data_IF_662665608613
#
_entry.id   IF_662665608613
#
_cell.length_a   1.000
_cell.length_b   1.000
_cell.length_c   1.000
_cell.angle_alpha   90.00
_cell.angle_beta   90.00
_cell.angle_gamma   90.00
#
_symmetry.space_group_name_H-M   'P 1'
#
loop_
_entity.id
_entity.type
_entity.pdbx_description
1 polymer ?
#
# COMPACT_ATOMS: atom_id res chain seq x y z
N UNK A 1 -18.90 1.14 48.15
CA UNK A 1 -19.62 1.99 47.45
C UNK A 1 -19.59 1.55 45.97
N UNK A 2 -20.40 1.63 44.78
CA UNK A 2 -19.49 1.71 43.69
C UNK A 2 -19.41 3.10 43.29
N UNK A 3 -18.25 3.52 42.34
CA UNK A 3 -18.68 4.78 41.96
C UNK A 3 -19.24 5.42 40.56
N UNK A 4 -19.84 6.43 40.58
CA UNK A 4 -20.50 6.54 39.46
C UNK A 4 -19.71 7.60 38.85
N UNK A 5 -19.40 7.20 37.24
CA UNK A 5 -18.62 7.82 36.35
C UNK A 5 -19.77 9.02 35.62
N UNK A 6 -19.34 10.37 35.34
CA UNK A 6 -20.31 11.43 35.04
C UNK A 6 -20.76 11.26 33.77
N UNK A 7 -22.01 11.15 33.28
CA UNK A 7 -22.61 10.90 31.88
C UNK A 7 -22.25 12.44 31.19
N UNK A 8 -20.66 12.15 30.56
CA UNK A 8 -20.55 13.43 29.71
C UNK A 8 -21.52 13.42 28.64
N UNK A 9 -22.40 14.13 27.95
CA UNK A 9 -22.96 14.27 26.72
C UNK A 9 -21.55 14.00 25.77
N UNK A 10 -21.65 12.83 24.91
CA UNK A 10 -20.78 12.86 23.79
C UNK A 10 -21.43 13.10 22.41
N UNK A 11 -20.98 14.40 22.03
CA UNK A 11 -21.03 15.03 21.29
C UNK A 11 -20.23 14.92 20.09
N UNK A 12 -20.76 13.58 19.76
CA UNK A 12 -19.92 12.69 18.55
C UNK A 12 -19.06 13.93 17.52
N UNK A 13 -17.61 14.19 18.02
CA UNK A 13 -16.94 14.41 16.37
C UNK A 13 -17.54 13.90 15.34
N UNK A 14 -18.68 14.40 14.41
CA UNK A 14 -18.41 13.71 12.94
C UNK A 14 -16.89 13.68 12.57
N UNK A 15 -16.67 11.94 12.31
CA UNK A 15 -15.63 11.55 11.69
C UNK A 15 -15.35 12.66 10.57
N UNK A 16 -14.39 13.80 10.03
CA UNK A 16 -14.40 14.21 9.29
C UNK A 16 -13.62 12.84 8.65
N UNK A 17 -13.78 12.56 7.70
CA UNK A 17 -12.85 11.17 6.23
C UNK A 17 -11.60 12.45 6.52
N UNK A 18 -10.53 11.87 6.35
CA UNK A 18 -9.16 12.39 5.83
C UNK A 18 -9.34 12.12 4.78
N UNK A 19 -8.81 13.20 3.72
CA UNK A 19 -8.89 13.38 2.67
C UNK A 19 -8.13 12.68 2.04
N UNK A 20 -9.22 11.58 1.15
CA UNK A 20 -9.31 9.84 1.05
C UNK A 20 -7.43 9.37 0.50
N UNK A 21 -6.76 9.29 2.11
CA UNK A 21 -5.25 8.72 1.89
C UNK A 21 -5.56 7.75 0.92
N UNK A 22 -4.71 8.08 -0.61
CA UNK A 22 -4.32 7.52 -1.82
C UNK A 22 -3.84 6.33 -1.39
N UNK A 23 -3.28 5.90 -0.16
CA UNK A 23 -3.27 4.37 0.18
C UNK A 23 -4.29 3.68 0.38
N UNK A 24 -5.47 3.11 -0.16
CA UNK A 24 -6.66 2.46 0.11
C UNK A 24 -5.96 1.33 -0.46
N UNK A 25 -5.99 -0.41 -0.02
CA UNK A 25 -5.32 -1.47 -0.97
C UNK A 25 -5.65 -1.62 -2.36
N UNK A 26 -4.44 -1.70 -2.98
CA UNK A 26 -4.67 -1.28 -4.57
C UNK A 26 -4.61 -2.81 -5.24
N UNK A 27 -5.52 -3.42 -6.52
CA UNK A 27 -5.34 -4.55 -6.66
C UNK A 27 -3.84 -4.59 -7.05
N UNK A 28 -3.31 -5.95 -7.09
CA UNK A 28 -1.69 -6.26 -7.31
C UNK A 28 -1.40 -5.60 -8.62
N UNK A 29 -2.21 -5.76 -10.09
CA UNK A 29 -2.21 -5.29 -11.13
C UNK A 29 -1.63 -3.98 -11.50
N UNK A 30 -2.14 -3.03 -10.31
CA UNK A 30 -1.42 -1.20 -10.08
C UNK A 30 0.03 -1.39 -10.01
N UNK A 31 0.12 -2.29 -8.93
CA UNK A 31 1.81 -1.95 -8.82
C UNK A 31 2.37 -2.85 -10.23
N UNK A 32 2.05 -4.10 -11.03
CA UNK A 32 2.59 -4.69 -11.63
C UNK A 32 2.73 -4.48 -13.43
N UNK A 33 1.37 -2.78 -13.50
CA UNK A 33 1.14 -2.28 -14.54
C UNK A 33 2.98 -1.69 -15.54
N UNK A 34 3.73 -0.99 -14.61
CA UNK A 34 4.52 -0.86 -14.66
C UNK A 34 5.93 -1.48 -15.21
N UNK A 35 5.73 -2.71 -14.61
CA UNK A 35 6.46 -3.70 -14.98
C UNK A 35 6.62 -4.51 -16.63
N UNK A 36 5.34 -4.30 -17.17
CA UNK A 36 5.20 -4.32 -18.28
C UNK A 36 5.94 -3.81 -19.38
N UNK A 37 6.41 -4.41 -19.94
CA UNK A 37 7.69 -4.66 -20.55
C UNK A 37 9.13 -3.88 -20.08
N UNK A 38 9.09 -4.16 -18.91
CA UNK A 38 10.32 -3.79 -18.15
C UNK A 38 11.63 -3.70 -19.22
N UNK A 39 11.63 -5.27 -19.61
CA UNK A 39 12.91 -5.50 -20.75
C UNK A 39 13.36 -4.69 -21.92
N UNK A 40 12.43 -3.52 -22.48
CA UNK A 40 12.46 -3.02 -23.57
C UNK A 40 13.49 -2.01 -22.93
N UNK A 41 14.04 -1.57 -22.16
CA UNK A 41 15.42 -0.96 -21.41
C UNK A 41 16.48 -1.58 -21.22
N UNK A 42 17.54 -1.74 -21.93
CA UNK A 42 18.72 -2.69 -22.08
C UNK A 42 19.67 -2.64 -20.99
N UNK A 43 19.62 -1.51 -19.80
CA UNK A 43 19.98 -1.62 -18.77
C UNK A 43 19.10 -2.64 -17.63
N UNK A 44 17.98 -2.44 -17.70
CA UNK A 44 17.31 -2.80 -16.79
C UNK A 44 16.91 -4.68 -17.38
N UNK A 45 16.95 -5.13 -18.71
CA UNK A 45 17.10 -6.40 -19.33
C UNK A 45 18.19 -7.03 -18.74
N UNK A 46 19.50 -6.22 -18.57
CA UNK A 46 20.84 -6.96 -18.30
C UNK A 46 20.54 -7.53 -16.85
N UNK A 47 19.81 -6.54 -16.12
CA UNK A 47 19.52 -6.54 -14.24
C UNK A 47 18.89 -7.86 -14.52
N UNK A 48 17.77 -8.17 -15.09
CA UNK A 48 17.04 -9.39 -15.01
C UNK A 48 17.43 -10.81 -15.25
N UNK A 49 18.67 -10.58 -16.52
CA UNK A 49 19.24 -11.76 -16.84
C UNK A 49 20.13 -11.89 -15.71
N UNK A 50 20.60 -11.43 -14.79
CA UNK A 50 20.95 -11.72 -13.94
C UNK A 50 20.85 -11.95 -12.65
N UNK A 51 20.05 -11.51 -12.35
CA UNK A 51 18.88 -11.91 -11.53
C UNK A 51 18.30 -13.25 -11.61
N UNK A 52 17.84 -13.65 -12.89
CA UNK A 52 17.56 -14.91 -12.93
C UNK A 52 18.44 -16.09 -13.07
N UNK A 53 19.56 -15.72 -13.77
CA UNK A 53 21.23 -16.82 -13.65
C UNK A 53 21.21 -17.19 -12.37
N UNK A 54 21.72 -16.21 -11.20
CA UNK A 54 21.73 -16.48 -9.95
C UNK A 54 20.45 -17.49 -9.26
N UNK A 55 19.49 -17.26 -9.84
CA UNK A 55 18.51 -18.44 -9.48
C UNK A 55 18.07 -20.16 -10.02
N UNK A 56 19.41 -20.11 -10.84
CA UNK A 56 19.73 -21.64 -11.64
C UNK A 56 20.86 -22.13 -10.68
N UNK A 57 20.21 -22.78 -9.53
CA UNK A 57 21.10 -23.57 -8.32
C UNK A 57 20.90 -24.86 -8.84
#
# INVERSE_FOLDING_TARGET
MPAAWPATNRTTPVKRQPPCTTDGPRRIGYYLEPLKGIASNPDRQRILKDFFKETYV
#
